data_IF_284227894707
#
_entry.id   IF_284227894707
#
_cell.length_a   1.000
_cell.length_b   1.000
_cell.length_c   1.000
_cell.angle_alpha   90.00
_cell.angle_beta   90.00
_cell.angle_gamma   90.00
#
_symmetry.space_group_name_H-M   'P 1'
#
loop_
_entity.id
_entity.type
_entity.pdbx_description
1 polymer ?
#
# COMPACT_ATOMS: atom_id res chain seq x y z
N UNK A 1 38.27 -16.07 22.63
CA UNK A 1 37.55 -16.84 21.45
C UNK A 1 36.58 -17.08 21.40
N UNK A 2 35.74 -15.99 20.57
CA UNK A 2 34.60 -15.91 20.29
C UNK A 2 33.73 -16.84 19.82
N UNK A 3 33.16 -17.42 20.01
CA UNK A 3 31.91 -18.76 19.96
C UNK A 3 31.08 -18.11 18.57
N UNK A 4 31.18 -18.26 17.69
CA UNK A 4 30.10 -17.64 16.59
C UNK A 4 28.80 -18.46 17.06
N UNK A 5 27.83 -17.95 16.98
CA UNK A 5 26.47 -18.27 17.27
C UNK A 5 25.65 -18.85 16.11
N UNK A 6 25.21 -19.92 15.64
CA UNK A 6 25.25 -20.49 14.47
C UNK A 6 23.76 -20.39 14.56
N UNK A 7 22.75 -19.67 13.90
CA UNK A 7 21.12 -19.73 13.31
C UNK A 7 20.78 -20.83 13.28
N UNK A 8 20.40 -21.59 13.84
CA UNK A 8 19.36 -23.15 13.94
C UNK A 8 18.21 -22.32 13.35
N UNK A 9 18.02 -22.69 11.50
CA UNK A 9 16.99 -22.88 10.64
C UNK A 9 16.56 -24.17 11.44
N UNK A 10 14.89 -24.47 11.32
CA UNK A 10 14.28 -25.42 11.51
C UNK A 10 14.08 -25.52 10.14
N UNK A 11 13.91 -26.78 9.75
CA UNK A 11 13.94 -27.89 8.47
C UNK A 11 12.78 -27.41 7.91
N UNK A 12 13.18 -26.39 6.34
CA UNK A 12 11.73 -26.51 5.47
C UNK A 12 10.50 -27.39 5.75
N UNK A 13 9.80 -27.66 6.13
CA UNK A 13 8.54 -28.12 5.55
C UNK A 13 8.56 -28.25 4.20
N UNK A 14 8.85 -29.43 3.08
CA UNK A 14 8.46 -29.88 2.05
C UNK A 14 7.10 -28.93 1.22
N UNK A 15 7.11 -28.10 0.42
CA UNK A 15 5.67 -27.24 -0.43
C UNK A 15 4.77 -28.95 -0.32
N UNK A 16 3.82 -28.92 -0.16
CA UNK A 16 2.51 -29.75 -0.18
C UNK A 16 1.99 -29.33 -2.12
N UNK A 17 2.59 -29.92 -3.04
CA UNK A 17 2.18 -29.82 -4.63
C UNK A 17 0.28 -30.11 -4.72
N UNK A 18 -0.13 -29.32 -5.23
CA UNK A 18 -1.39 -29.65 -6.23
C UNK A 18 -1.42 -31.68 -6.45
N UNK A 19 -0.07 -32.02 -7.00
CA UNK A 19 -0.38 -33.64 -7.56
C UNK A 19 0.38 -34.44 -6.16
N UNK A 20 0.60 -34.11 -5.11
CA UNK A 20 0.92 -35.01 -3.86
C UNK A 20 -0.36 -35.26 -3.24
N UNK A 21 -1.42 -33.93 -3.49
CA UNK A 21 -2.95 -33.76 -2.88
C UNK A 21 -4.00 -34.49 -3.45
N UNK A 22 -3.56 -34.83 -4.70
CA UNK A 22 -4.31 -35.63 -5.47
C UNK A 22 -3.83 -36.62 -5.68
N UNK A 23 -3.04 -37.26 -5.77
CA UNK A 23 -2.53 -38.76 -5.36
C UNK A 23 -2.92 -39.52 -3.78
N UNK A 24 -3.01 -38.47 -2.83
CA UNK A 24 -3.66 -38.87 -1.28
C UNK A 24 -4.97 -39.14 -1.60
N UNK A 25 -5.39 -38.49 -2.62
CA UNK A 25 -7.11 -38.22 -2.28
C UNK A 25 -7.34 -39.71 -3.16
N UNK A 26 -6.89 -40.00 -4.46
CA UNK A 26 -6.64 -41.27 -5.05
C UNK A 26 -6.43 -42.95 -3.98
N UNK A 27 -5.73 -42.55 -3.55
CA UNK A 27 -5.32 -43.47 -2.40
C UNK A 27 -6.31 -43.60 -1.21
N UNK A 28 -6.92 -42.89 -0.85
CA UNK A 28 -8.08 -43.04 -0.09
C UNK A 28 -9.76 -43.72 -0.37
N UNK A 29 -9.70 -42.53 -1.51
CA UNK A 29 -10.25 -43.32 -1.97
C UNK A 29 -10.95 -45.22 -2.93
N UNK A 30 -9.59 -45.57 -2.73
CA UNK A 30 -8.96 -46.66 -3.41
C UNK A 30 -8.78 -47.52 -2.01
N UNK A 31 -8.83 -46.96 -0.83
CA UNK A 31 -8.51 -47.83 0.51
C UNK A 31 -10.51 -47.57 0.90
N UNK A 32 -11.04 -46.63 1.02
CA UNK A 32 -12.60 -47.14 1.25
C UNK A 32 -13.15 -47.85 0.55
N UNK A 33 -13.11 -47.95 -1.04
CA UNK A 33 -13.76 -49.17 -2.01
C UNK A 33 -13.02 -50.55 -1.36
N UNK A 34 -12.12 -50.75 -0.92
CA UNK A 34 -11.58 -52.18 -0.85
C UNK A 34 -11.79 -52.66 0.79
N UNK A 35 -12.08 -52.05 1.57
CA UNK A 35 -12.49 -52.47 3.17
C UNK A 35 -13.03 -51.40 3.66
N UNK A 36 -14.46 -52.11 4.98
CA UNK A 36 -14.70 -51.28 5.51
C UNK A 36 -14.78 -51.32 6.74
N UNK A 37 -13.39 -51.89 7.20
CA UNK A 37 -13.63 -51.87 8.59
C UNK A 37 -13.59 -50.77 9.55
N UNK A 38 -13.70 -50.64 10.80
CA UNK A 38 -13.65 -49.69 11.75
C UNK A 38 -12.45 -48.73 11.69
N UNK A 39 -11.32 -49.41 11.23
CA UNK A 39 -9.65 -49.26 11.91
C UNK A 39 -9.39 -47.97 10.18
N UNK A 40 -10.35 -48.77 8.97
CA UNK A 40 -9.69 -48.77 8.12
C UNK A 40 -10.52 -47.02 7.68
N UNK A 41 -11.72 -46.80 8.19
CA UNK A 41 -12.62 -45.88 8.30
C UNK A 41 -11.68 -44.77 9.47
N UNK A 42 -11.50 -44.75 10.09
CA UNK A 42 -10.46 -44.07 11.30
C UNK A 42 -9.40 -43.77 10.55
N UNK A 43 -8.13 -44.26 9.95
CA UNK A 43 -7.26 -44.13 9.26
C UNK A 43 -7.65 -42.79 7.68
N UNK A 44 -8.86 -43.46 7.51
CA UNK A 44 -9.79 -42.58 5.93
C UNK A 44 -9.69 -41.14 6.61
N UNK A 45 -10.23 -41.24 7.59
CA UNK A 45 -11.27 -39.76 8.12
C UNK A 45 -9.48 -39.00 8.54
N UNK A 46 -8.54 -39.57 9.22
CA UNK A 46 -7.34 -38.87 9.41
C UNK A 46 -6.56 -38.42 8.15
N UNK A 47 -6.38 -39.14 7.23
CA UNK A 47 -6.47 -39.00 5.53
C UNK A 47 -6.98 -37.83 5.26
N UNK A 48 -8.08 -37.91 5.56
CA UNK A 48 -9.19 -36.33 4.94
C UNK A 48 -8.30 -35.39 5.28
N UNK A 49 -8.78 -35.34 7.05
CA UNK A 49 -7.82 -34.28 7.33
C UNK A 49 -6.64 -33.72 7.00
N UNK A 50 -5.90 -34.50 7.18
CA UNK A 50 -4.50 -33.93 6.01
C UNK A 50 -4.48 -33.48 4.79
N UNK A 51 -5.47 -34.01 3.97
CA UNK A 51 -5.42 -33.60 2.47
C UNK A 51 -6.44 -32.01 2.85
N UNK A 52 -6.98 -31.86 3.47
CA UNK A 52 -7.24 -30.45 3.66
C UNK A 52 -6.73 -29.84 4.26
N UNK A 53 -5.67 -30.04 5.12
CA UNK A 53 -4.84 -28.81 5.47
C UNK A 53 -3.46 -28.70 4.64
N UNK A 54 -3.13 -29.94 3.60
CA UNK A 54 -2.20 -29.47 2.69
C UNK A 54 -3.42 -28.50 1.59
N UNK A 55 -4.71 -28.53 1.18
CA UNK A 55 -5.51 -27.84 0.29
C UNK A 55 -5.36 -26.54 1.11
N UNK A 56 -5.28 -25.96 1.81
CA UNK A 56 -5.41 -25.28 2.77
C UNK A 56 -3.91 -24.18 2.69
N UNK A 57 -2.89 -24.90 2.40
CA UNK A 57 -1.67 -24.83 2.66
C UNK A 57 -1.31 -24.25 1.27
N UNK A 58 -1.86 -24.72 0.08
CA UNK A 58 -1.79 -24.55 -1.43
C UNK A 58 -2.53 -23.40 -1.25
N UNK A 59 -3.48 -23.39 -1.34
CA UNK A 59 -4.92 -21.91 -1.52
C UNK A 59 -4.32 -20.53 -0.40
N UNK A 60 -3.39 -20.59 0.95
CA UNK A 60 -2.78 -19.82 1.23
C UNK A 60 -1.32 -19.67 0.60
N UNK A 61 -0.44 -20.39 0.16
CA UNK A 61 0.16 -19.74 -1.13
C UNK A 61 -0.38 -19.46 -2.50
N UNK A 62 -1.32 -19.87 -2.93
CA UNK A 62 -1.60 -18.79 -4.11
C UNK A 62 -2.40 -17.80 -3.83
N UNK A 63 -2.82 -17.83 -2.65
CA UNK A 63 -2.90 -16.24 -2.04
C UNK A 63 -2.13 -15.15 -2.01
N UNK A 64 -1.19 -15.80 -1.52
CA UNK A 64 0.74 -14.88 -1.34
C UNK A 64 1.33 -14.94 -2.59
N UNK A 65 0.77 -15.41 -4.23
CA UNK A 65 1.37 -15.36 -4.76
C UNK A 65 0.75 -14.91 -5.93
N UNK A 66 -0.50 -15.42 -6.23
CA UNK A 66 -1.58 -13.75 -6.68
C UNK A 66 -1.03 -12.22 -6.18
N UNK A 67 -0.91 -12.35 -4.86
CA UNK A 67 0.23 -11.12 -5.00
C UNK A 67 1.25 -11.21 -5.61
N UNK A 68 1.32 -11.08 -6.83
CA UNK A 68 2.43 -11.35 -7.65
C UNK A 68 3.37 -10.20 -7.79
N UNK A 69 5.00 -10.48 -7.66
CA UNK A 69 5.94 -9.57 -7.83
C UNK A 69 5.43 -8.29 -9.18
N UNK A 70 4.55 -8.54 -9.63
CA UNK A 70 4.06 -7.51 -11.32
C UNK A 70 3.26 -7.26 -10.61
N UNK A 71 2.79 -7.15 -9.38
CA UNK A 71 1.42 -6.30 -8.55
C UNK A 71 1.98 -5.84 -7.71
N UNK A 72 3.21 -6.12 -7.03
CA UNK A 72 3.73 -5.71 -6.04
C UNK A 72 4.81 -4.28 -6.78
N UNK A 73 5.06 -4.33 -8.02
CA UNK A 73 6.28 -3.26 -8.25
C UNK A 73 4.98 -2.38 -9.56
N UNK A 74 4.14 -2.58 -9.83
CA UNK A 74 2.91 -1.75 -9.87
C UNK A 74 2.23 -0.67 -8.80
N UNK A 75 2.13 -1.65 -7.56
CA UNK A 75 2.29 -1.14 -6.37
C UNK A 75 3.09 -0.03 -5.99
N UNK A 76 4.03 -0.30 -6.10
CA UNK A 76 5.19 0.35 -5.42
C UNK A 76 5.44 1.37 -6.33
N UNK A 77 5.30 1.47 -7.55
CA UNK A 77 5.65 2.56 -8.56
C UNK A 77 4.31 3.86 -8.14
N UNK A 78 3.08 3.18 -7.64
CA UNK A 78 1.88 4.16 -7.58
C UNK A 78 1.94 4.88 -6.56
N UNK A 79 2.79 3.89 -4.87
CA UNK A 79 2.94 3.86 -3.57
C UNK A 79 3.75 5.07 -3.97
N UNK A 80 4.68 5.08 -4.54
CA UNK A 80 6.45 6.26 -4.86
C UNK A 80 5.10 7.48 -5.51
N UNK A 81 4.92 7.49 -6.27
CA UNK A 81 3.80 8.67 -6.83
C UNK A 81 2.87 9.44 -5.84
N UNK A 82 2.16 8.63 -4.77
CA UNK A 82 1.61 8.97 -3.53
C UNK A 82 2.30 9.88 -2.75
N UNK A 83 3.78 9.60 -2.32
CA UNK A 83 4.86 10.29 -1.43
C UNK A 83 5.07 11.47 -2.13
N UNK A 84 5.57 11.55 -3.50
CA UNK A 84 5.42 12.75 -4.13
C UNK A 84 4.56 13.68 -4.49
N UNK A 85 3.36 13.38 -4.14
CA UNK A 85 2.15 14.40 -4.05
C UNK A 85 2.14 14.55 -2.84
N UNK A 86 2.38 13.71 -1.67
CA UNK A 86 1.96 14.38 -0.23
C UNK A 86 2.89 15.79 -0.28
N UNK A 87 4.60 14.58 -0.40
CA UNK A 87 5.55 16.21 -0.57
C UNK A 87 5.08 17.45 -1.34
N UNK A 88 4.25 17.26 -2.11
CA UNK A 88 3.87 18.34 -3.11
C UNK A 88 2.88 19.15 -1.79
N UNK A 89 1.66 18.27 -1.58
CA UNK A 89 0.80 18.86 -0.88
C UNK A 89 1.07 19.53 0.49
N UNK A 90 2.54 19.00 1.24
CA UNK A 90 3.38 19.33 2.50
C UNK A 90 3.52 20.71 2.18
N UNK A 91 4.39 20.81 0.84
CA UNK A 91 5.01 22.44 0.36
C UNK A 91 3.93 23.40 0.32
N UNK A 92 2.86 22.69 -0.56
CA UNK A 92 1.12 24.18 -0.69
C UNK A 92 1.23 24.50 0.86
N UNK A 93 0.94 23.34 1.92
CA UNK A 93 0.24 23.56 3.12
C UNK A 93 1.69 24.86 3.46
N UNK A 94 2.58 24.43 3.47
CA UNK A 94 3.91 25.13 4.64
C UNK A 94 3.88 26.82 3.44
N UNK A 95 3.66 26.97 2.52
CA UNK A 95 3.52 28.01 1.48
C UNK A 95 2.40 28.73 2.08
N UNK A 96 0.85 28.18 2.01
CA UNK A 96 -0.14 29.07 2.29
C UNK A 96 -0.24 29.70 3.81
N UNK A 97 0.21 28.24 5.05
CA UNK A 97 0.39 29.30 6.43
C UNK A 97 1.43 30.54 6.02
N UNK A 98 2.13 30.63 5.39
CA UNK A 98 3.06 31.93 5.19
C UNK A 98 2.27 32.93 4.44
N UNK A 99 1.95 32.40 3.49
CA UNK A 99 0.94 33.83 2.77
C UNK A 99 -0.32 33.87 3.93
N UNK A 100 -0.53 33.47 4.87
CA UNK A 100 -1.65 33.65 6.04
C UNK A 100 -1.05 34.60 6.48
N UNK A 101 -0.08 34.58 7.35
CA UNK A 101 0.79 34.89 8.20
C UNK A 101 1.11 36.78 7.11
N UNK A 102 1.94 36.55 6.52
CA UNK A 102 1.90 37.87 5.61
C UNK A 102 0.94 38.49 5.81
N UNK A 103 -0.47 38.00 5.56
CA UNK A 103 -2.04 38.96 5.53
C UNK A 103 -2.10 39.53 7.08
N UNK A 104 -1.96 38.82 7.68
CA UNK A 104 -2.26 38.69 8.93
C UNK A 104 -1.67 40.19 9.26
N UNK A 105 0.14 40.39 8.91
CA UNK A 105 0.54 41.58 9.01
C UNK A 105 0.76 42.49 8.67
N UNK A 106 0.11 42.36 7.02
CA UNK A 106 -0.34 43.43 6.33
C UNK A 106 -1.60 44.28 6.99
N UNK A 107 -2.59 43.28 7.43
CA UNK A 107 -3.82 43.70 8.06
C UNK A 107 -3.42 44.88 9.42
N UNK A 108 -2.41 44.17 9.99
CA UNK A 108 -1.78 45.19 11.08
C UNK A 108 -1.33 46.50 10.71
N UNK A 109 -0.07 46.50 9.85
CA UNK A 109 0.48 47.46 9.41
C UNK A 109 -0.52 48.46 8.81
N UNK A 110 -1.68 48.13 7.79
CA UNK A 110 -2.63 48.91 7.61
C UNK A 110 -3.41 49.70 8.90
N UNK A 111 -3.38 48.43 9.70
CA UNK A 111 -4.61 49.28 10.72
C UNK A 111 -3.83 50.27 11.94
N UNK A 112 -2.21 50.23 11.75
CA UNK A 112 -1.34 50.98 12.27
C UNK A 112 -0.70 52.50 11.62
N UNK A 113 -1.43 52.25 10.04
CA UNK A 113 -1.31 53.67 9.40
C UNK A 113 0.17 53.59 8.99
N UNK A 114 0.74 52.50 8.71
CA UNK A 114 2.13 52.07 8.35
C UNK A 114 2.45 51.82 7.04
N UNK A 115 1.90 52.57 5.97
CA UNK A 115 2.12 52.77 5.07
C UNK A 115 3.61 52.11 3.95
N UNK A 116 4.53 52.29 4.64
CA UNK A 116 5.35 51.31 4.52
C UNK A 116 6.00 50.03 4.16
N UNK A 117 5.54 49.72 5.80
CA UNK A 117 5.30 48.49 6.05
C UNK A 117 4.24 47.21 5.12
N UNK A 118 3.23 48.19 5.09
CA UNK A 118 2.16 47.54 4.23
C UNK A 118 2.90 47.20 2.93
N UNK A 119 3.25 48.29 2.50
CA UNK A 119 3.93 48.00 1.12
C UNK A 119 4.92 47.00 0.81
N UNK A 120 5.39 46.89 1.80
CA UNK A 120 6.98 45.84 2.06
C UNK A 120 6.25 44.37 2.26
N UNK A 121 4.71 43.92 3.11
CA UNK A 121 4.23 42.74 3.31
C UNK A 121 3.60 42.27 1.87
N UNK A 122 2.79 43.28 1.41
CA UNK A 122 2.36 43.46 -0.75
C UNK A 122 3.52 42.79 -1.15
N UNK A 123 4.70 43.16 -1.58
CA UNK A 123 6.02 43.09 -2.31
C UNK A 123 6.44 41.24 -1.61
N UNK A 124 6.38 41.29 -0.48
CA UNK A 124 6.67 40.02 0.04
C UNK A 124 5.33 39.04 -0.65
N UNK A 125 4.22 38.63 -0.09
CA UNK A 125 3.35 38.14 -0.73
C UNK A 125 2.99 38.18 -2.45
N UNK A 126 3.80 39.05 -2.86
CA UNK A 126 3.67 38.93 -4.28
C UNK A 126 4.88 38.15 -4.68
N UNK A 127 5.94 37.95 -3.89
CA UNK A 127 6.92 37.10 -4.32
C UNK A 127 6.55 35.85 -3.85
N UNK A 128 5.91 35.84 -2.86
CA UNK A 128 5.93 34.32 -2.43
C UNK A 128 5.00 33.72 -3.29
N UNK A 129 4.00 34.24 -3.48
CA UNK A 129 2.86 33.56 -4.81
C UNK A 129 3.60 33.29 -5.63
N UNK A 130 4.47 34.33 -6.48
CA UNK A 130 5.26 34.26 -7.61
C UNK A 130 6.27 32.64 -7.60
N UNK A 131 6.82 32.61 -6.55
CA UNK A 131 7.41 31.67 -6.31
C UNK A 131 7.16 30.12 -6.30
N UNK A 132 5.70 30.27 -5.21
CA UNK A 132 5.16 29.06 -5.42
C UNK A 132 4.02 28.47 -6.43
N UNK A 133 3.97 29.48 -7.60
CA UNK A 133 3.18 29.40 -8.99
C UNK A 133 4.58 28.47 -9.56
N UNK A 134 5.74 28.96 -9.44
CA UNK A 134 6.73 28.42 -10.33
C UNK A 134 7.09 26.87 -9.88
N UNK A 135 7.03 26.41 -8.25
CA UNK A 135 7.27 25.00 -7.92
C UNK A 135 5.99 24.45 -8.55
N UNK A 136 4.97 24.73 -8.51
CA UNK A 136 3.97 23.76 -8.69
C UNK A 136 4.13 23.97 -10.35
N UNK A 137 4.10 24.72 -11.07
CA UNK A 137 4.56 24.49 -12.80
C UNK A 137 5.43 23.82 -13.05
N UNK A 138 6.77 23.57 -12.24
CA UNK A 138 7.43 22.65 -11.93
C UNK A 138 7.32 21.06 -11.85
N UNK A 139 6.26 20.87 -10.82
CA UNK A 139 5.96 19.44 -10.49
C UNK A 139 4.91 19.18 -10.75
N UNK A 140 4.17 20.00 -11.47
CA UNK A 140 2.80 19.31 -12.29
C UNK A 140 3.24 19.17 -14.18
N UNK A 141 3.90 19.02 -13.96
CA UNK A 141 4.28 18.27 -15.52
C UNK A 141 4.97 17.23 -15.50
N UNK A 142 4.63 16.38 -14.19
CA UNK A 142 5.33 14.96 -14.12
C UNK A 142 3.51 14.44 -14.47
N UNK A 143 3.49 13.64 -14.83
CA UNK A 143 1.71 12.91 -16.01
C UNK A 143 1.99 11.74 -14.65
N UNK A 144 2.24 11.57 -13.85
CA UNK A 144 1.80 10.97 -12.78
C UNK A 144 1.08 11.66 -12.00
N UNK A 145 1.16 12.78 -11.62
CA UNK A 145 0.23 13.57 -10.77
C UNK A 145 -1.26 13.90 -11.37
N UNK A 146 -1.31 13.88 -12.47
CA UNK A 146 -2.72 13.87 -13.15
C UNK A 146 -3.41 12.70 -12.87
N UNK A 147 -2.86 11.77 -13.48
CA UNK A 147 -3.47 10.27 -13.29
C UNK A 147 -3.46 9.72 -11.75
N UNK A 148 -2.97 10.15 -10.72
CA UNK A 148 -3.21 10.20 -9.57
C UNK A 148 -4.19 11.24 -8.65
N UNK A 149 -4.53 12.32 -9.59
CA UNK A 149 -5.63 13.00 -9.10
C UNK A 149 -7.25 11.94 -9.57
N UNK A 150 -6.83 11.94 -10.87
CA UNK A 150 -8.36 11.27 -11.27
C UNK A 150 -8.65 9.82 -10.66
N UNK A 151 -7.61 9.21 -9.98
CA UNK A 151 -7.91 7.75 -9.21
C UNK A 151 -8.14 8.10 -8.43
N UNK A 152 -7.67 9.13 -7.44
CA UNK A 152 -8.19 9.03 -6.00
C UNK A 152 -9.63 10.47 -5.84
N UNK A 153 -9.87 10.73 -7.16
CA UNK A 153 -11.32 11.10 -7.37
C UNK A 153 -12.82 9.92 -8.11
N UNK A 154 -12.04 8.80 -8.85
CA UNK A 154 -12.85 8.03 -8.86
C UNK A 154 -13.00 7.18 -7.61
N UNK A 155 -12.27 6.98 -6.74
CA UNK A 155 -11.95 6.35 -5.39
C UNK A 155 -13.23 6.89 -4.73
N UNK A 156 -13.11 7.98 -4.83
CA UNK A 156 -13.78 8.84 -3.69
C UNK A 156 -15.05 8.61 -3.90
N UNK A 157 -15.59 8.58 -5.59
CA UNK A 157 -17.22 8.32 -6.20
C UNK A 157 -17.57 7.36 -5.44
N UNK A 158 -16.35 6.06 -5.48
CA UNK A 158 -16.91 4.66 -5.17
C UNK A 158 -17.23 4.61 -4.01
N UNK A 159 -16.15 5.19 -2.83
CA UNK A 159 -16.24 4.81 -1.18
C UNK A 159 -17.82 5.98 -1.52
N UNK A 160 -18.22 7.17 -2.06
CA UNK A 160 -19.54 7.47 -1.52
C UNK A 160 -20.37 6.74 -1.73
N UNK A 161 -20.82 6.34 -3.28
CA UNK A 161 -21.67 5.53 -3.89
C UNK A 161 -21.94 4.24 -2.66
N UNK A 162 -21.03 3.95 -1.37
CA UNK A 162 -21.55 2.75 -0.97
C UNK A 162 -21.86 3.14 0.64
N UNK A 163 -22.22 4.58 0.37
CA UNK A 163 -22.61 5.22 1.53
C UNK A 163 -24.18 5.07 1.86
#
# INVERSE_FOLDING_TARGET
>A
MAFHQRSISLPSRPHVSETEVEEELHHLEASLSSSSSISTMCDGLRSLANIYDGLEEIICLLSNQVCSSQKRNMLDGEMGCSIELLDLCSTMQETFTEMMVIIQELQLALRKGDDAAAQAKIQSFTRLAKKARKHFKKTAKKPASDKMVMLLTNAREICISLL
#
